data_IF_859073547629
#
_entry.id   IF_859073547629
#
_cell.length_a   1.000
_cell.length_b   1.000
_cell.length_c   1.000
_cell.angle_alpha   90.00
_cell.angle_beta   90.00
_cell.angle_gamma   90.00
#
_symmetry.space_group_name_H-M   'P 1'
#
loop_
_entity.id
_entity.type
_entity.pdbx_description
1 polymer ?
#
# COMPACT_ATOMS: atom_id res chain seq x y z
N UNK A 1 10.77 15.89 24.09
CA UNK A 1 11.20 14.68 23.21
C UNK A 1 10.48 14.34 21.87
N UNK A 2 11.35 13.75 20.80
CA UNK A 2 10.54 13.31 20.21
C UNK A 2 9.47 12.08 20.12
N UNK A 3 8.49 11.87 19.75
CA UNK A 3 7.96 10.67 19.27
C UNK A 3 7.55 10.33 17.95
N UNK A 4 7.61 9.29 17.85
CA UNK A 4 7.52 8.53 15.77
C UNK A 4 5.90 7.97 16.43
N UNK A 5 5.37 8.33 15.49
CA UNK A 5 3.83 7.39 15.91
C UNK A 5 3.65 6.66 14.35
N UNK A 6 3.66 5.04 15.07
CA UNK A 6 3.36 3.81 13.59
C UNK A 6 1.93 3.78 13.76
N UNK A 7 1.41 3.64 12.35
CA UNK A 7 0.04 2.47 12.82
C UNK A 7 0.71 1.77 11.65
N UNK A 8 0.14 0.61 12.12
CA UNK A 8 -0.21 -0.94 11.56
C UNK A 8 -1.18 -1.60 10.49
N UNK A 9 -0.88 -1.37 9.85
CA UNK A 9 -2.08 -1.73 9.17
C UNK A 9 -2.55 -3.32 8.80
N UNK A 10 -3.44 -3.56 9.52
CA UNK A 10 -3.77 -5.23 9.25
C UNK A 10 -4.91 -5.26 8.96
N UNK A 11 -4.38 -5.49 7.00
CA UNK A 11 -5.79 -5.50 6.42
C UNK A 11 -5.45 -7.13 5.68
N UNK A 12 -6.58 -7.38 5.09
CA UNK A 12 -6.74 -8.58 4.22
C UNK A 12 -7.08 -7.96 2.67
N UNK A 13 -6.10 -8.39 1.79
CA UNK A 13 -5.93 -8.21 0.70
C UNK A 13 -6.15 -9.54 -0.69
N UNK A 14 -6.76 -9.00 -1.63
CA UNK A 14 -7.02 -10.33 -2.43
C UNK A 14 -5.85 -10.56 -3.61
N UNK A 15 -5.64 -11.82 -3.90
CA UNK A 15 -4.63 -12.04 -4.82
C UNK A 15 -4.79 -11.43 -5.96
N UNK A 16 -4.22 -10.79 -6.92
CA UNK A 16 -4.35 -10.61 -8.07
C UNK A 16 -5.00 -9.24 -8.36
N UNK A 17 -5.48 -8.61 -7.23
CA UNK A 17 -6.85 -7.61 -7.32
C UNK A 17 -6.10 -6.42 -6.66
N UNK A 18 -4.98 -5.96 -7.99
CA UNK A 18 -4.03 -5.29 -7.62
C UNK A 18 -5.19 -3.45 -7.58
N UNK A 19 -6.13 -3.35 -8.42
CA UNK A 19 -6.92 -1.99 -7.97
C UNK A 19 -7.02 -1.98 -7.17
N UNK A 20 -7.81 -2.86 -6.25
CA UNK A 20 -8.96 -3.11 -5.04
C UNK A 20 -7.49 -3.25 -3.58
N UNK A 21 -6.42 -3.75 -4.02
CA UNK A 21 -5.46 -3.70 -3.48
C UNK A 21 -4.87 -2.38 -3.07
N UNK A 22 -4.45 -1.56 -3.79
CA UNK A 22 -4.39 -0.64 -4.47
C UNK A 22 -4.91 0.76 -3.25
N UNK A 23 -6.68 0.60 -3.68
CA UNK A 23 -7.54 1.22 -3.10
C UNK A 23 -7.07 1.21 -1.43
N UNK A 24 -7.40 0.07 -0.70
CA UNK A 24 -7.25 -0.43 0.31
C UNK A 24 -6.04 0.32 0.85
N UNK A 25 -4.72 0.42 0.60
CA UNK A 25 -3.45 0.73 0.87
C UNK A 25 -3.68 2.38 1.11
N UNK A 26 -4.39 3.17 -0.11
CA UNK A 26 -4.64 4.32 0.37
C UNK A 26 -6.01 4.75 0.84
N UNK A 27 -6.78 4.35 0.88
CA UNK A 27 -7.70 4.60 2.61
C UNK A 27 -7.33 4.54 4.04
N UNK A 28 -6.19 3.51 3.78
CA UNK A 28 -6.04 3.06 5.38
C UNK A 28 -5.03 4.15 5.60
N UNK A 29 -4.04 4.38 4.66
CA UNK A 29 -3.01 5.62 4.85
C UNK A 29 -3.47 7.03 4.90
N UNK A 30 -4.71 7.10 4.22
CA UNK A 30 -5.70 8.45 5.13
C UNK A 30 -6.13 8.12 6.28
N UNK A 31 -6.50 7.31 6.86
CA UNK A 31 -6.52 6.93 8.26
C UNK A 31 -5.36 7.38 9.06
N UNK A 32 -4.41 6.52 8.67
CA UNK A 32 -3.49 6.73 9.47
C UNK A 32 -2.97 8.19 9.45
N UNK A 33 -3.06 8.99 8.29
CA UNK A 33 -2.48 10.93 8.25
C UNK A 33 -3.58 11.02 9.48
N UNK A 34 -4.94 10.46 9.37
CA UNK A 34 -6.10 11.51 10.15
C UNK A 34 -5.56 10.75 11.74
N UNK A 35 -5.30 9.79 12.21
CA UNK A 35 -4.50 9.60 13.80
C UNK A 35 -3.43 10.15 13.60
N UNK A 36 -2.44 10.75 12.96
CA UNK A 36 -1.21 11.44 13.17
C UNK A 36 -0.26 10.54 13.21
N UNK A 37 0.23 9.75 12.62
CA UNK A 37 0.91 9.01 12.31
C UNK A 37 1.95 9.41 11.43
N UNK A 38 3.37 9.22 11.64
CA UNK A 38 4.61 9.67 10.70
C UNK A 38 4.36 8.02 9.71
N UNK A 39 4.41 6.83 10.15
CA UNK A 39 4.60 5.73 9.05
C UNK A 39 3.57 5.16 9.33
N UNK A 40 3.34 4.45 8.23
CA UNK A 40 2.20 3.55 7.83
C UNK A 40 3.02 2.01 7.86
N UNK A 41 2.63 1.06 8.15
CA UNK A 41 3.17 -0.28 7.92
C UNK A 41 2.22 -0.88 7.25
N UNK A 42 2.24 -1.68 6.05
CA UNK A 42 1.51 -2.77 5.35
C UNK A 42 1.97 -4.35 5.54
N UNK A 43 1.10 -5.16 5.31
CA UNK A 43 1.31 -6.62 5.70
C UNK A 43 2.35 -6.83 3.97
N UNK A 44 3.37 -7.76 4.09
CA UNK A 44 4.28 -8.63 3.33
C UNK A 44 3.01 -8.78 1.94
N UNK A 45 3.36 -8.27 0.78
CA UNK A 45 2.69 -8.57 -0.43
C UNK A 45 1.48 -8.35 -1.09
N UNK A 46 1.21 -6.91 0.17
CA UNK A 46 -0.48 -6.14 0.28
C UNK A 46 -0.88 -6.06 -1.20
N UNK A 47 -0.25 -5.52 -1.84
CA UNK A 47 -0.84 -4.78 -3.67
C UNK A 47 -0.94 -5.88 -4.35
N UNK A 48 0.03 -7.67 -4.12
CA UNK A 48 -0.43 -8.28 -5.28
C UNK A 48 -1.03 -9.69 -4.49
N UNK A 49 -1.33 -9.17 -2.85
CA UNK A 49 -2.03 -10.51 -2.11
C UNK A 49 -1.20 -11.48 -2.09
N UNK A 50 -1.41 -12.09 -0.64
CA UNK A 50 -0.72 -12.98 -0.01
C UNK A 50 -1.54 -14.45 0.12
N UNK A 51 -1.33 -15.92 -0.82
CA UNK A 51 0.14 -16.10 -1.39
C UNK A 51 -0.17 -16.00 -3.09
N UNK A 52 0.95 -15.39 -3.08
CA UNK A 52 0.71 -15.04 -4.71
C UNK A 52 1.15 -15.88 -5.63
N UNK A 53 1.82 -17.30 -5.50
CA UNK A 53 1.92 -18.63 -6.08
C UNK A 53 1.97 -18.55 -7.59
N UNK A 54 1.39 -19.28 -8.39
CA UNK A 54 1.49 -18.88 -10.10
C UNK A 54 2.05 -17.55 -10.86
N UNK A 55 1.05 -16.36 -10.04
CA UNK A 55 1.26 -15.27 -10.57
C UNK A 55 2.67 -14.54 -10.82
N UNK A 56 3.45 -14.78 -9.71
CA UNK A 56 4.92 -14.39 -9.40
C UNK A 56 5.52 -14.69 -10.68
N UNK A 57 5.08 -15.86 -11.58
CA UNK A 57 5.85 -16.51 -12.67
C UNK A 57 5.23 -15.62 -13.89
N UNK A 58 4.72 -15.05 -14.07
CA UNK A 58 3.62 -14.16 -15.27
C UNK A 58 4.19 -12.83 -14.91
N UNK A 59 4.95 -12.85 -15.95
CA UNK A 59 5.62 -10.98 -16.69
C UNK A 59 4.57 -10.19 -16.40
N UNK A 60 3.31 -10.16 -17.19
CA UNK A 60 2.56 -9.61 -17.32
C UNK A 60 2.33 -8.94 -15.95
N UNK A 61 1.82 -9.90 -15.52
CA UNK A 61 1.39 -9.89 -13.51
C UNK A 61 2.39 -8.78 -12.81
N UNK A 62 3.32 -8.78 -13.06
CA UNK A 62 4.79 -8.32 -12.30
C UNK A 62 4.70 -7.10 -12.76
N UNK A 63 4.55 -6.96 -14.43
CA UNK A 63 4.83 -5.40 -14.79
C UNK A 63 3.54 -4.80 -14.44
N UNK A 64 2.04 -5.20 -14.42
CA UNK A 64 0.91 -4.74 -14.15
C UNK A 64 1.29 -4.23 -12.15
N UNK A 65 2.10 -5.02 -11.05
CA UNK A 65 2.18 -4.99 -10.37
C UNK A 65 3.03 -3.72 -10.01
N UNK A 66 4.14 -3.61 -10.90
CA UNK A 66 5.19 -2.42 -10.75
C UNK A 66 4.52 -1.16 -10.93
N UNK A 67 3.88 -1.16 -12.01
CA UNK A 67 3.39 -0.03 -12.63
C UNK A 67 2.34 0.30 -11.34
N UNK A 68 1.41 -0.40 -11.01
CA UNK A 68 -0.05 -0.45 -9.83
C UNK A 68 0.90 0.47 -8.53
N UNK A 69 2.06 0.31 -8.33
CA UNK A 69 2.66 0.58 -7.10
C UNK A 69 3.30 2.07 -7.42
N UNK A 70 3.43 2.07 -8.87
CA UNK A 70 3.95 3.76 -9.29
C UNK A 70 2.96 4.58 -9.27
N UNK A 71 1.66 3.90 -9.87
CA UNK A 71 0.80 5.09 -9.78
C UNK A 71 0.27 4.93 -8.61
N UNK A 72 0.51 4.25 -7.22
CA UNK A 72 -0.36 4.48 -5.88
C UNK A 72 0.89 5.15 -5.39
N UNK A 73 2.29 5.24 -5.59
CA UNK A 73 2.94 6.67 -4.77
C UNK A 73 2.99 8.02 -5.50
N UNK A 74 2.25 7.91 -6.76
CA UNK A 74 1.69 8.99 -7.01
C UNK A 74 0.32 9.71 -6.40
N UNK A 75 -0.22 8.71 -6.29
CA UNK A 75 -1.95 8.92 -5.75
C UNK A 75 -1.59 9.68 -4.15
N UNK A 76 -0.75 9.01 -3.45
CA UNK A 76 -0.35 9.15 -2.13
C UNK A 76 -0.13 10.62 -2.33
N UNK A 77 1.08 10.98 -2.86
CA UNK A 77 1.56 12.59 -3.16
C UNK A 77 0.73 13.46 -3.31
N UNK A 78 -0.14 13.25 -4.20
CA UNK A 78 -1.32 14.10 -4.80
C UNK A 78 -2.11 14.36 -3.36
N UNK A 79 -2.52 13.11 -2.84
CA UNK A 79 -3.99 13.34 -1.83
C UNK A 79 -2.99 14.16 -0.55
N UNK A 80 -1.49 14.99 -0.79
CA UNK A 80 -1.23 15.61 0.50
C UNK A 80 -0.81 14.84 1.79
N UNK A 81 -0.30 13.36 1.49
CA UNK A 81 -0.05 12.97 2.00
C UNK A 81 1.38 12.40 2.31
N UNK A 82 2.50 13.82 1.55
CA UNK A 82 3.65 13.58 0.97
C UNK A 82 3.69 13.50 3.00
N UNK A 83 3.67 13.91 3.58
CA UNK A 83 4.33 13.86 5.12
C UNK A 83 4.49 12.34 5.88
N UNK A 84 3.46 11.67 5.30
CA UNK A 84 3.37 10.20 5.78
C UNK A 84 4.30 8.92 4.84
N UNK A 85 5.46 8.46 5.44
CA UNK A 85 5.74 7.75 5.23
C UNK A 85 5.07 5.95 5.13
N UNK A 86 5.18 5.67 3.78
CA UNK A 86 4.30 4.02 3.69
C UNK A 86 5.08 3.47 2.87
#
# INVERSE_FOLDING_TARGET
MTQLRFALAQIDTCVGALDANAAKVLDYSRKAAAGNAQVVVFPEMTLTGYPIEDLALRRTFRQAAWDKANELATQLNDDVLGDLFV
#
